data_IF_872246712725
#
_entry.id   IF_872246712725
#
_cell.length_a   1.000
_cell.length_b   1.000
_cell.length_c   1.000
_cell.angle_alpha   90.00
_cell.angle_beta   90.00
_cell.angle_gamma   90.00
#
_symmetry.space_group_name_H-M   'P 1'
#
loop_
_entity.id
_entity.type
_entity.pdbx_description
1 polymer ?
#
# COMPACT_ATOMS: atom_id res chain seq x y z
N UNK A 1 -13.30 51.10 19.97
CA UNK A 1 -15.09 51.33 19.70
C UNK A 1 -15.29 51.31 18.51
N UNK A 2 -16.62 50.88 18.23
CA UNK A 2 -17.13 50.23 17.03
C UNK A 2 -17.40 48.71 16.60
N UNK A 3 -18.30 47.62 17.22
CA UNK A 3 -18.55 46.60 16.25
C UNK A 3 -19.71 47.07 15.55
N UNK A 4 -19.85 46.30 14.28
CA UNK A 4 -20.80 46.15 13.43
C UNK A 4 -21.43 44.48 14.00
N UNK A 5 -22.60 44.33 14.06
CA UNK A 5 -23.74 44.74 13.85
C UNK A 5 -24.16 43.37 13.05
N UNK A 6 -25.46 42.76 13.84
CA UNK A 6 -26.19 41.44 13.19
C UNK A 6 -27.03 42.21 12.27
N UNK A 7 -27.51 40.69 10.86
CA UNK A 7 -28.81 40.63 10.33
C UNK A 7 -28.91 39.55 10.32
N UNK A 8 -30.39 39.17 11.65
CA UNK A 8 -30.74 37.99 11.16
C UNK A 8 -32.49 38.60 10.34
N UNK A 9 -33.05 37.80 8.95
CA UNK A 9 -33.73 36.76 9.12
C UNK A 9 -34.67 36.48 8.01
N UNK A 10 -35.36 35.79 7.60
CA UNK A 10 -35.69 34.32 7.87
C UNK A 10 -35.56 33.58 6.31
N UNK A 11 -36.22 32.36 6.78
CA UNK A 11 -37.17 30.87 5.66
C UNK A 11 -37.79 31.48 4.27
N UNK A 12 -37.59 30.72 3.16
CA UNK A 12 -38.34 29.88 2.51
C UNK A 12 -37.99 28.80 2.14
N UNK A 13 -39.05 27.31 2.27
CA UNK A 13 -39.12 26.39 2.51
C UNK A 13 -39.61 25.73 0.98
N UNK A 14 -39.32 25.10 0.20
CA UNK A 14 -39.45 24.11 -1.33
C UNK A 14 -38.94 22.77 -0.90
N UNK A 15 -39.93 22.24 -0.78
CA UNK A 15 -39.60 20.45 -0.89
C UNK A 15 -40.04 19.87 -2.22
N UNK A 16 -39.27 19.49 -2.64
CA UNK A 16 -39.45 18.67 -3.68
C UNK A 16 -39.52 17.14 -3.55
N UNK A 17 -40.41 16.06 -3.32
CA UNK A 17 -40.90 14.63 -2.66
C UNK A 17 -40.58 14.08 -4.50
N UNK A 18 -39.48 12.84 -5.02
CA UNK A 18 -39.41 12.35 -6.00
C UNK A 18 -39.54 10.66 -5.63
N UNK A 19 -41.03 10.55 -5.82
CA UNK A 19 -40.93 9.18 -5.58
C UNK A 19 -40.91 8.59 -6.69
N UNK A 20 -39.55 8.00 -7.34
CA UNK A 20 -39.62 6.58 -8.09
C UNK A 20 -40.34 5.51 -7.97
N UNK A 21 -41.59 5.42 -8.62
CA UNK A 21 -42.06 4.07 -9.01
C UNK A 21 -41.43 3.15 -9.76
N UNK A 22 -41.12 2.05 -9.04
CA UNK A 22 -40.59 0.73 -9.62
C UNK A 22 -41.64 -0.49 -9.69
N UNK A 23 -41.94 -0.24 -11.05
CA UNK A 23 -43.42 -1.46 -11.76
C UNK A 23 -43.09 -2.10 -13.03
N UNK A 24 -42.52 -3.30 -12.75
CA UNK A 24 -42.56 -4.07 -14.82
C UNK A 24 -41.68 -5.04 -14.19
N UNK A 25 -42.63 -6.31 -13.56
CA UNK A 25 -42.77 -7.17 -14.38
C UNK A 25 -41.52 -8.27 -15.01
N UNK A 26 -42.06 -9.35 -14.37
CA UNK A 26 -42.05 -11.13 -14.92
C UNK A 26 -41.35 -11.59 -16.87
N UNK A 27 -40.63 -12.38 -16.82
CA UNK A 27 -41.11 -13.85 -17.51
C UNK A 27 -39.73 -13.83 -18.42
N UNK A 28 -38.74 -14.92 -17.67
CA UNK A 28 -37.92 -16.38 -18.48
C UNK A 28 -37.93 -16.93 -17.14
N UNK A 29 -38.69 -18.57 -17.30
CA UNK A 29 -38.34 -19.42 -18.71
C UNK A 29 -37.51 -20.55 -17.79
N UNK A 30 -38.66 -21.12 -17.37
CA UNK A 30 -37.59 -22.65 -16.93
C UNK A 30 -37.73 -23.71 -18.50
N UNK A 31 -36.49 -23.83 -18.83
CA UNK A 31 -36.14 -25.09 -19.77
C UNK A 31 -35.34 -25.61 -20.13
N UNK A 32 -35.08 -26.65 -19.10
CA UNK A 32 -34.05 -27.59 -19.18
C UNK A 32 -33.36 -27.94 -20.32
N UNK A 33 -31.61 -28.39 -20.20
CA UNK A 33 -30.80 -29.40 -21.11
C UNK A 33 -30.17 -28.80 -22.08
N UNK A 34 -29.39 -28.25 -22.20
CA UNK A 34 -27.98 -28.10 -23.06
C UNK A 34 -26.77 -27.68 -23.20
N UNK A 35 -25.53 -29.08 -22.79
CA UNK A 35 -24.44 -28.93 -22.85
C UNK A 35 -23.68 -28.18 -23.42
N UNK A 36 -23.43 -26.95 -23.03
CA UNK A 36 -21.84 -26.69 -23.67
C UNK A 36 -21.26 -25.79 -22.60
N UNK A 37 -19.97 -25.57 -22.38
CA UNK A 37 -18.49 -25.54 -21.54
C UNK A 37 -18.81 -24.84 -20.50
N UNK A 38 -18.82 -24.96 -19.33
CA UNK A 38 -18.90 -24.19 -18.27
C UNK A 38 -17.59 -22.90 -18.80
N UNK A 39 -18.04 -21.37 -19.03
CA UNK A 39 -16.90 -20.95 -18.98
C UNK A 39 -16.28 -20.72 -17.31
N UNK A 40 -15.25 -21.24 -16.79
CA UNK A 40 -14.75 -21.56 -15.73
C UNK A 40 -14.29 -20.20 -15.85
N UNK A 41 -14.70 -18.90 -15.19
CA UNK A 41 -14.23 -17.72 -14.54
C UNK A 41 -13.13 -18.16 -14.33
N UNK A 42 -11.80 -17.26 -15.40
CA UNK A 42 -10.56 -17.90 -14.53
C UNK A 42 -10.21 -17.32 -13.27
N UNK A 43 -10.41 -17.64 -12.40
CA UNK A 43 -10.50 -17.15 -10.88
C UNK A 43 -8.78 -17.09 -10.97
N UNK A 44 -7.89 -16.53 -11.32
CA UNK A 44 -6.59 -16.29 -11.65
C UNK A 44 -5.96 -17.00 -10.38
N UNK A 45 -5.47 -17.75 -10.26
CA UNK A 45 -4.71 -18.27 -8.16
C UNK A 45 -4.21 -17.00 -8.07
N UNK A 46 -4.55 -16.71 -6.64
CA UNK A 46 -4.04 -15.81 -6.18
C UNK A 46 -2.43 -16.37 -5.98
N UNK A 47 -1.61 -15.29 -6.37
CA UNK A 47 -0.46 -15.34 -5.95
C UNK A 47 0.13 -16.15 -4.71
N UNK A 48 0.89 -17.45 -4.50
CA UNK A 48 1.10 -17.97 -3.12
C UNK A 48 2.56 -17.05 -2.95
N UNK A 49 2.06 -16.55 -1.48
CA UNK A 49 3.21 -15.22 -0.95
C UNK A 49 2.79 -14.57 -0.03
N UNK A 50 3.90 -13.80 0.10
CA UNK A 50 3.55 -12.26 0.72
C UNK A 50 3.60 -11.24 0.13
N UNK A 51 2.60 -9.82 0.13
CA UNK A 51 3.11 -8.53 -0.30
C UNK A 51 3.87 -7.90 0.70
N UNK A 52 4.90 -6.74 0.01
CA UNK A 52 5.46 -5.88 1.21
C UNK A 52 5.64 -4.63 0.64
N UNK A 53 5.13 -3.66 1.44
CA UNK A 53 5.24 -2.37 1.46
C UNK A 53 6.14 -1.93 1.96
N UNK A 54 6.87 -0.54 1.65
CA UNK A 54 7.84 0.13 1.52
C UNK A 54 7.85 1.81 1.63
N UNK A 55 7.66 2.28 3.34
CA UNK A 55 7.30 3.42 3.56
C UNK A 55 8.82 4.48 3.47
N UNK A 56 9.11 4.82 2.69
CA UNK A 56 10.69 6.13 3.27
C UNK A 56 10.08 7.47 3.34
N UNK A 57 10.71 8.37 4.53
CA UNK A 57 10.73 9.33 4.43
C UNK A 57 11.40 9.92 5.20
N UNK A 58 12.13 11.18 4.59
CA UNK A 58 13.80 11.72 5.02
C UNK A 58 12.91 13.12 5.79
N UNK A 59 13.43 12.93 7.05
CA UNK A 59 12.70 13.65 7.94
C UNK A 59 10.90 13.81 8.57
N UNK A 60 10.63 14.41 9.65
CA UNK A 60 8.91 14.75 9.84
C UNK A 60 8.01 15.24 8.55
N UNK A 61 8.93 16.32 8.12
CA UNK A 61 8.13 17.49 7.20
C UNK A 61 7.89 16.38 5.91
N UNK A 62 9.11 16.18 5.53
CA UNK A 62 8.97 15.46 4.23
C UNK A 62 8.11 14.12 3.85
N UNK A 63 7.17 14.53 2.06
CA UNK A 63 6.23 13.59 1.93
C UNK A 63 7.11 12.03 2.42
N UNK A 64 6.05 10.95 2.47
CA UNK A 64 6.23 9.72 3.13
C UNK A 64 6.54 9.28 1.06
N UNK A 65 7.25 8.40 0.75
CA UNK A 65 7.36 7.52 -0.36
C UNK A 65 6.91 6.15 -0.32
N UNK A 66 6.14 5.71 -1.33
CA UNK A 66 5.09 4.24 -1.14
C UNK A 66 5.75 3.39 -2.09
N UNK A 67 6.19 2.34 -1.81
CA UNK A 67 6.40 1.42 -3.39
C UNK A 67 5.95 0.28 -2.32
N UNK A 68 5.08 -0.31 -2.84
CA UNK A 68 4.36 -1.80 -3.00
C UNK A 68 5.23 -3.15 -3.95
N UNK A 69 5.09 -4.27 -3.06
CA UNK A 69 5.65 -5.16 -4.13
C UNK A 69 4.56 -6.53 -3.43
N UNK A 70 3.86 -6.68 -4.48
CA UNK A 70 3.20 -7.91 -4.42
C UNK A 70 4.01 -9.41 -4.57
N UNK A 71 3.03 -10.30 -4.32
CA UNK A 71 3.97 -11.42 -4.22
C UNK A 71 4.57 -12.31 -5.78
N UNK A 72 4.03 -11.44 -6.75
CA UNK A 72 4.87 -11.82 -7.94
C UNK A 72 6.09 -11.13 -8.83
N UNK A 73 5.86 -10.17 -7.76
CA UNK A 73 7.48 -9.72 -8.24
C UNK A 73 6.67 -8.17 -8.93
N UNK A 74 5.44 -8.15 -9.10
CA UNK A 74 4.99 -6.88 -9.60
C UNK A 74 4.98 -5.81 -8.48
N UNK A 75 5.28 -4.20 -8.84
CA UNK A 75 5.93 -3.51 -8.03
C UNK A 75 5.21 -2.00 -8.70
N UNK A 76 4.55 -1.41 -7.77
CA UNK A 76 4.19 -0.06 -7.79
C UNK A 76 4.74 0.86 -7.53
N UNK A 77 5.49 2.67 -7.21
CA UNK A 77 5.77 3.06 -6.41
C UNK A 77 5.18 4.60 -6.48
N UNK A 78 4.54 4.91 -5.82
CA UNK A 78 3.57 6.26 -5.64
C UNK A 78 4.52 7.01 -5.25
N UNK A 79 4.65 8.60 -6.32
CA UNK A 79 5.73 9.88 -6.16
C UNK A 79 6.90 9.42 -5.61
N UNK A 80 7.72 8.06 -6.93
CA UNK A 80 8.91 7.73 -6.25
C UNK A 80 10.05 8.61 -6.44
N UNK A 81 9.77 9.65 -7.30
CA UNK A 81 11.51 10.79 -7.79
C UNK A 81 10.38 11.82 -6.92
N UNK A 82 9.91 12.23 -6.31
CA UNK A 82 9.20 13.53 -5.88
C UNK A 82 8.55 14.26 -7.45
N UNK A 83 8.12 13.84 -7.67
CA UNK A 83 8.03 14.80 -9.51
C UNK A 83 6.36 14.51 -9.38
N UNK A 84 5.72 14.19 -9.06
CA UNK A 84 4.41 13.35 -9.00
C UNK A 84 4.30 12.41 -9.64
N UNK A 85 4.77 11.45 -10.10
CA UNK A 85 4.19 10.41 -10.86
C UNK A 85 4.89 9.23 -10.58
N UNK A 86 3.61 7.94 -10.88
CA UNK A 86 3.71 7.13 -10.12
C UNK A 86 4.28 5.85 -11.12
N UNK A 87 5.22 5.15 -10.40
CA UNK A 87 5.84 4.15 -11.04
C UNK A 87 5.59 2.95 -11.52
N UNK A 88 5.87 1.83 -12.43
CA UNK A 88 5.28 0.63 -11.87
C UNK A 88 7.00 -0.09 -12.91
N UNK A 89 6.84 -1.65 -12.42
CA UNK A 89 8.09 -2.26 -12.63
C UNK A 89 7.81 -4.08 -12.19
N UNK A 90 8.44 -4.66 -12.90
CA UNK A 90 8.63 -6.04 -11.91
C UNK A 90 10.34 -6.15 -11.77
N UNK A 91 10.41 -7.18 -10.55
CA UNK A 91 11.49 -7.93 -10.32
C UNK A 91 11.67 -8.51 -11.46
N UNK A 92 12.62 -8.85 -10.88
CA UNK A 92 13.18 -10.80 -12.04
C UNK A 92 13.06 -11.76 -11.00
N UNK A 93 12.93 -12.99 -11.54
CA UNK A 93 12.33 -14.15 -11.39
C UNK A 93 13.55 -14.12 -10.17
N UNK A 94 14.43 -14.73 -10.19
CA UNK A 94 15.25 -14.43 -9.42
C UNK A 94 15.25 -13.62 -7.81
N UNK A 95 15.20 -12.52 -7.87
CA UNK A 95 14.79 -11.33 -7.03
C UNK A 95 13.51 -11.72 -6.59
N UNK A 96 12.67 -12.12 -7.19
CA UNK A 96 11.23 -12.17 -6.99
C UNK A 96 11.57 -13.51 -5.64
N UNK A 97 11.64 -14.55 -6.34
CA UNK A 97 12.34 -15.69 -4.91
C UNK A 97 12.69 -15.48 -3.87
N UNK A 98 13.87 -14.88 -4.04
CA UNK A 98 14.64 -14.34 -3.09
C UNK A 98 13.76 -13.36 -2.03
N UNK A 99 13.17 -12.59 -2.34
CA UNK A 99 12.35 -11.66 -1.66
C UNK A 99 11.62 -12.66 -0.73
N UNK A 100 11.04 -13.15 -1.45
CA UNK A 100 9.84 -14.60 -1.04
C UNK A 100 9.94 -15.50 0.05
N UNK A 101 11.57 -15.69 -0.29
CA UNK A 101 12.11 -16.43 0.79
C UNK A 101 12.43 -15.66 1.83
N UNK A 102 12.94 -14.08 1.69
CA UNK A 102 13.13 -13.55 3.44
C UNK A 102 12.04 -13.19 4.04
N UNK A 103 10.62 -13.12 3.21
CA UNK A 103 9.71 -12.65 3.34
C UNK A 103 8.92 -13.81 4.29
N UNK A 104 9.47 -15.12 4.22
CA UNK A 104 8.91 -16.07 4.50
C UNK A 104 9.61 -16.53 6.07
N UNK A 105 11.01 -15.98 6.56
CA UNK A 105 11.79 -16.04 6.74
C UNK A 105 11.06 -15.91 8.70
N UNK A 106 10.58 -16.59 9.07
CA UNK A 106 10.35 -16.28 11.04
C UNK A 106 11.22 -15.64 11.60
N UNK A 107 12.52 -15.42 11.58
CA UNK A 107 13.34 -14.68 12.46
C UNK A 107 12.64 -13.06 12.03
N UNK A 108 11.74 -12.78 11.01
CA UNK A 108 11.28 -10.98 11.32
C UNK A 108 10.06 -11.12 12.01
N UNK A 109 9.78 -12.13 12.66
CA UNK A 109 8.99 -11.57 13.96
C UNK A 109 9.96 -11.04 15.14
N UNK A 110 10.92 -11.72 14.88
CA UNK A 110 12.08 -10.77 16.30
C UNK A 110 12.49 -9.22 15.79
N UNK A 111 12.51 -9.50 14.89
CA UNK A 111 13.19 -7.79 14.14
C UNK A 111 11.88 -6.52 13.90
N UNK A 112 10.68 -7.09 14.58
CA UNK A 112 9.50 -6.06 14.64
C UNK A 112 10.07 -4.70 15.09
N UNK A 113 9.33 -3.56 15.61
CA UNK A 113 9.17 -2.53 15.95
C UNK A 113 8.83 -2.85 17.67
N UNK A 114 7.40 -3.70 17.84
CA UNK A 114 7.42 -4.34 18.76
C UNK A 114 8.48 -5.08 19.46
N UNK A 115 8.97 -6.16 18.96
CA UNK A 115 9.74 -7.37 19.58
C UNK A 115 11.20 -6.77 20.15
N UNK A 116 11.57 -5.54 19.07
CA UNK A 116 12.79 -5.00 19.31
C UNK A 116 12.89 -3.56 20.54
N UNK A 117 11.32 -2.75 20.72
CA UNK A 117 11.24 -1.90 21.48
C UNK A 117 11.35 -0.52 20.86
N UNK A 118 11.53 -0.67 19.05
CA UNK A 118 12.13 0.42 18.44
C UNK A 118 11.44 1.95 18.93
N UNK A 119 12.46 2.87 18.99
CA UNK A 119 12.44 4.13 19.00
C UNK A 119 13.66 4.75 17.97
N UNK A 120 12.52 6.31 17.41
CA UNK A 120 13.37 7.00 16.82
C UNK A 120 14.74 7.65 17.73
N UNK A 121 16.04 7.16 16.82
CA UNK A 121 17.77 7.81 16.55
C UNK A 121 18.06 8.83 16.14
N UNK A 122 17.68 9.17 15.42
CA UNK A 122 17.75 10.58 14.89
C UNK A 122 17.17 11.61 14.76
N UNK A 123 17.47 12.77 14.16
CA UNK A 123 16.54 13.60 13.81
C UNK A 123 16.70 13.62 12.69
N UNK A 124 16.00 14.14 10.89
CA UNK A 124 15.67 14.28 9.70
C UNK A 124 16.51 13.54 9.02
N UNK A 125 16.75 11.87 9.92
CA UNK A 125 17.70 10.84 9.18
C UNK A 125 16.53 10.31 8.19
N UNK A 126 16.55 9.71 6.86
CA UNK A 126 15.80 8.61 6.42
C UNK A 126 15.36 7.98 7.19
N UNK A 127 13.95 7.53 7.35
CA UNK A 127 13.28 6.29 8.14
C UNK A 127 13.17 5.63 6.89
N UNK A 128 12.84 4.07 7.13
CA UNK A 128 12.46 3.42 6.20
C UNK A 128 11.36 2.69 6.99
N UNK A 129 10.58 2.47 6.93
CA UNK A 129 9.54 1.08 7.31
C UNK A 129 9.10 0.12 6.51
N UNK A 130 9.60 -1.21 6.69
CA UNK A 130 8.37 -1.90 5.72
C UNK A 130 6.98 -2.70 7.16
N UNK A 131 6.30 -2.87 5.72
CA UNK A 131 4.65 -2.71 6.00
C UNK A 131 4.48 -4.82 5.10
N UNK A 132 4.64 -5.85 6.55
CA UNK A 132 4.11 -7.13 5.50
C UNK A 132 3.24 -7.68 6.11
N UNK A 133 2.09 -7.95 5.38
CA UNK A 133 0.99 -8.64 5.85
C UNK A 133 1.13 -9.88 6.62
N UNK A 134 0.72 -10.51 7.17
CA UNK A 134 -0.24 -10.16 8.16
C UNK A 134 0.86 -9.04 9.53
N UNK A 135 0.51 -7.96 9.65
CA UNK A 135 0.96 -7.51 11.68
C UNK A 135 2.16 -7.18 11.38
N UNK A 136 3.34 -7.54 10.60
CA UNK A 136 4.91 -7.14 10.63
C UNK A 136 5.37 -5.87 10.11
N UNK A 137 5.68 -4.84 11.07
CA UNK A 137 5.93 -3.57 10.82
C UNK A 137 7.32 -3.63 11.09
N UNK A 138 8.69 -3.31 10.52
CA UNK A 138 9.71 -3.25 10.80
C UNK A 138 10.40 -1.74 10.34
N UNK A 139 10.79 -0.98 11.09
CA UNK A 139 11.77 0.65 10.94
C UNK A 139 12.90 0.37 11.22
N UNK A 140 13.64 0.97 10.26
CA UNK A 140 15.16 1.26 10.06
C UNK A 140 15.46 3.03 10.12
N UNK A 141 16.41 3.46 10.75
CA UNK A 141 17.20 4.61 10.00
C UNK A 141 18.29 4.45 9.54
N UNK A 142 18.44 5.15 8.64
CA UNK A 142 20.01 5.77 8.06
C UNK A 142 20.39 6.59 9.45
N UNK A 143 20.96 5.88 10.00
CA UNK A 143 21.84 6.77 11.85
C UNK A 143 23.07 5.89 11.99
N UNK A 144 23.76 6.67 12.24
CA UNK A 144 25.33 6.44 12.93
C UNK A 144 25.23 5.68 14.02
N UNK A 145 25.38 4.09 13.97
CA UNK A 145 25.51 3.53 15.12
C UNK A 145 24.09 2.59 15.27
N UNK A 146 22.94 2.84 14.48
CA UNK A 146 21.44 2.14 14.58
C UNK A 146 22.11 0.70 14.02
N UNK A 147 21.41 -0.78 15.06
CA UNK A 147 21.67 -1.71 14.70
C UNK A 147 20.59 -1.84 13.39
N UNK A 148 20.98 -2.56 12.77
CA UNK A 148 20.37 -2.95 11.27
C UNK A 148 19.77 -4.50 11.48
N UNK A 149 18.39 -4.64 11.24
CA UNK A 149 17.96 -5.99 11.60
C UNK A 149 18.29 -6.56 10.38
N UNK A 150 18.79 -7.89 10.46
CA UNK A 150 19.31 -9.02 9.79
C UNK A 150 18.73 -9.67 8.57
N UNK A 151 17.53 -9.42 8.74
CA UNK A 151 16.58 -9.95 7.73
C UNK A 151 15.65 -9.08 6.54
N UNK A 152 15.09 -8.13 7.65
CA UNK A 152 14.31 -7.09 7.46
C UNK A 152 15.49 -5.95 6.20
N UNK A 153 16.39 -5.84 6.97
CA UNK A 153 17.76 -4.86 6.29
C UNK A 153 17.97 -5.90 4.47
N UNK A 154 18.05 -6.72 4.80
CA UNK A 154 18.37 -6.99 3.37
C UNK A 154 17.44 -7.40 2.45
N UNK A 155 15.98 -7.35 2.86
CA UNK A 155 14.12 -7.13 2.05
C UNK A 155 14.39 -5.69 1.65
N UNK A 156 15.05 -4.75 2.74
CA UNK A 156 15.38 -3.34 2.24
C UNK A 156 15.81 -3.19 0.95
N UNK A 157 17.63 -3.87 1.25
CA UNK A 157 18.42 -3.74 0.54
C UNK A 157 17.90 -4.24 -1.39
N UNK A 158 17.19 -4.69 -1.33
CA UNK A 158 16.59 -5.89 -2.75
C UNK A 158 16.04 -5.04 -3.14
N UNK A 159 14.81 -4.40 -2.66
CA UNK A 159 13.45 -3.61 -3.06
C UNK A 159 14.20 -2.18 -3.96
N UNK A 160 15.25 -1.76 -2.83
CA UNK A 160 15.69 -0.27 -3.25
C UNK A 160 17.07 -0.13 -4.20
N UNK A 161 17.50 -1.50 -4.51
CA UNK A 161 18.30 -1.35 -5.76
C UNK A 161 17.75 -1.96 -6.88
N UNK A 162 16.42 -2.59 -6.60
CA UNK A 162 15.68 -2.85 -7.70
C UNK A 162 14.44 -2.28 -8.52
N UNK A 163 14.48 -1.22 -7.96
CA UNK A 163 13.02 -0.08 -8.10
C UNK A 163 13.75 1.06 -7.80
N UNK A 164 13.61 2.10 -9.32
CA UNK A 164 14.29 3.60 -9.02
C UNK A 164 14.28 4.11 -7.82
N UNK A 165 15.30 4.35 -7.23
CA UNK A 165 15.69 5.54 -6.56
C UNK A 165 15.98 7.31 -7.13
N UNK A 166 14.87 8.27 -6.77
CA UNK A 166 15.24 9.78 -7.66
C UNK A 166 16.08 9.60 -8.67
N UNK A 167 15.82 9.78 -9.71
CA UNK A 167 16.38 10.11 -10.77
C UNK A 167 16.76 11.86 -10.56
N UNK A 168 18.13 12.15 -10.22
CA UNK A 168 18.41 13.46 -10.08
C UNK A 168 19.10 13.13 -11.42
N UNK A 169 18.48 13.70 -12.43
CA UNK A 169 19.30 13.78 -13.94
C UNK A 169 20.42 14.97 -13.56
#
# INVERSE_FOLDING_TARGET
MVRPSWSRVPALSVGVLLATALTGCSLFGRAEGATTPDEAGAVSPTPVGRRVSLVQQLGPDSPPRTLEVDPTGRWQCRDCAGDGVDSTGALTPEQTQRLQQMLADPALAKETDEARHYKQGCIDALTSTLLIPPGLTITTQDCPGEPKPPVAYQVLLLITQATPAEDRG
#
